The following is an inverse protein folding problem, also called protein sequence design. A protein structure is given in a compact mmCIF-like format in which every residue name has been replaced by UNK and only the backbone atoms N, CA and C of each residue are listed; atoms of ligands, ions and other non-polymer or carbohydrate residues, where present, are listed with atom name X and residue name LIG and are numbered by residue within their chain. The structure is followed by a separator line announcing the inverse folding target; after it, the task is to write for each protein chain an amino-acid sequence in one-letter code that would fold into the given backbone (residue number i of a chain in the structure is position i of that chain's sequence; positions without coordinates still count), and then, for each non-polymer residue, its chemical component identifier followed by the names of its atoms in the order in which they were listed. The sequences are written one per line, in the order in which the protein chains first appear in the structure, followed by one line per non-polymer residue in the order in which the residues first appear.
data_IF_520420465595
#
_entry.id   IF_520420465595
#
_cell.length_a   1.000
_cell.length_b   1.000
_cell.length_c   1.000
_cell.angle_alpha   90.00
_cell.angle_beta   90.00
_cell.angle_gamma   90.00
#
_symmetry.space_group_name_H-M   'P 1'
#
loop_
_entity.id
_entity.type
_entity.pdbx_description
1 polymer ?
#
# COMPACT_ATOMS: atom_id res chain seq x y z
N UNK A 1 -7.02 3.62 -12.77
CA UNK A 1 -8.77 3.34 -12.97
C UNK A 1 -8.82 1.85 -12.14
N UNK A 2 -10.22 2.04 -12.33
CA UNK A 2 -10.59 0.65 -11.68
C UNK A 2 -11.47 -0.40 -12.35
N UNK A 3 -11.73 -1.33 -12.55
CA UNK A 3 -12.58 -1.85 -13.74
C UNK A 3 -12.19 -1.46 -15.03
N UNK A 4 -11.00 -0.95 -15.68
CA UNK A 4 -11.17 -0.29 -16.54
C UNK A 4 -11.88 1.12 -17.08
N UNK A 5 -12.33 1.58 -16.02
CA UNK A 5 -12.83 2.83 -15.56
C UNK A 5 -11.85 3.94 -15.11
N UNK A 6 -11.50 4.79 -15.79
CA UNK A 6 -10.84 6.40 -15.17
C UNK A 6 -11.37 7.10 -14.63
N UNK A 7 -10.28 7.37 -13.48
CA UNK A 7 -11.68 7.70 -12.00
C UNK A 7 -10.10 8.73 -11.25
N UNK A 8 -10.69 9.77 -10.66
CA UNK A 8 -10.01 10.06 -9.17
C UNK A 8 -9.80 9.30 -8.34
N UNK A 9 -8.26 9.69 -7.49
CA UNK A 9 -7.83 8.78 -6.89
C UNK A 9 -8.60 8.91 -5.39
N UNK A 10 -9.60 10.37 -5.05
CA UNK A 10 -11.12 9.61 -4.47
C UNK A 10 -11.84 9.28 -4.80
N UNK A 11 -12.33 8.89 -5.91
CA UNK A 11 -13.36 7.97 -6.47
C UNK A 11 -12.99 6.15 -6.60
N UNK A 12 -11.58 5.73 -6.70
CA UNK A 12 -11.15 4.56 -6.59
C UNK A 12 -11.23 4.56 -4.97
N UNK A 13 -10.68 5.06 -3.91
CA UNK A 13 -10.72 5.01 -2.35
C UNK A 13 -12.30 4.61 -2.31
N UNK A 14 -13.02 5.54 -2.47
CA UNK A 14 -14.55 5.34 -1.93
C UNK A 14 -14.88 3.89 -2.44
N UNK A 15 -14.97 3.69 -4.00
CA UNK A 15 -15.46 2.69 -4.61
C UNK A 15 -15.09 1.36 -4.15
N UNK A 16 -13.45 1.48 -3.54
CA UNK A 16 -12.78 0.01 -2.72
C UNK A 16 -13.37 -0.22 -1.78
N UNK A 17 -13.81 1.31 -0.47
CA UNK A 17 -13.68 0.79 0.72
C UNK A 17 -15.64 0.27 0.89
N UNK A 18 -16.17 0.64 -0.40
CA UNK A 18 -17.49 -0.33 -0.67
C UNK A 18 -17.53 -1.64 -0.71
N UNK A 19 -16.65 -1.99 -1.78
CA UNK A 19 -16.33 -3.37 -2.86
C UNK A 19 -15.66 -4.37 -1.69
N UNK A 20 -14.37 -3.79 -1.28
CA UNK A 20 -13.88 -4.51 0.03
C UNK A 20 -14.50 -4.80 1.22
N UNK A 21 -14.99 -3.51 1.66
CA UNK A 21 -16.19 -3.28 3.03
C UNK A 21 -16.95 -4.34 2.88
N UNK A 22 -17.52 -4.51 1.90
CA UNK A 22 -18.64 -5.74 1.33
C UNK A 22 -18.08 -7.11 2.13
N UNK A 23 -17.09 -6.68 1.31
CA UNK A 23 -16.17 -8.63 2.16
C UNK A 23 -15.46 -9.00 2.83
N UNK A 24 -15.76 -8.06 3.68
CA UNK A 24 -15.03 -7.87 5.24
C UNK A 24 -13.47 -7.41 4.78
N UNK A 25 -12.99 -7.03 4.06
CA UNK A 25 -11.59 -6.65 3.84
C UNK A 25 -10.81 -5.47 4.61
N UNK A 26 -10.03 -5.61 5.45
CA UNK A 26 -9.36 -4.50 5.72
C UNK A 26 -9.69 -4.52 7.24
N UNK A 27 -10.20 -5.24 7.80
CA UNK A 27 -10.42 -5.20 9.70
C UNK A 27 -9.18 -5.90 10.11
N UNK A 28 -8.61 -4.73 11.37
CA UNK A 28 -6.87 -5.16 11.23
C UNK A 28 -7.06 -5.12 13.01
N UNK A 29 -7.29 -5.86 14.29
CA UNK A 29 -7.23 -5.82 15.63
C UNK A 29 -5.31 -5.57 15.82
N UNK A 30 -4.92 -4.64 16.29
CA UNK A 30 -3.42 -5.08 16.89
C UNK A 30 -3.29 -4.26 17.84
N UNK A 31 -1.75 -4.80 18.62
CA UNK A 31 -1.19 -3.87 19.57
C UNK A 31 -0.11 -2.62 19.21
N UNK A 32 -0.37 -1.76 19.21
CA UNK A 32 0.89 -0.71 18.63
C UNK A 32 1.93 -0.35 19.91
N UNK A 33 3.57 0.01 19.67
CA UNK A 33 4.06 0.69 20.50
C UNK A 33 4.38 2.54 19.72
N UNK A 34 3.51 3.10 20.76
CA UNK A 34 3.56 4.97 20.97
C UNK A 34 4.66 5.54 20.93
N UNK A 35 4.96 6.35 20.62
CA UNK A 35 6.05 7.25 20.79
C UNK A 35 5.98 7.59 21.96
N UNK A 36 5.25 7.94 22.93
CA UNK A 36 5.70 7.97 24.21
C UNK A 36 5.61 6.51 25.13
N UNK A 37 5.96 5.38 24.70
CA UNK A 37 6.57 4.35 25.38
C UNK A 37 5.94 3.61 25.82
N UNK A 38 4.77 3.68 25.51
CA UNK A 38 3.31 2.45 25.92
C UNK A 38 3.00 1.91 25.09
N UNK A 39 2.28 0.59 24.93
CA UNK A 39 1.16 -0.10 24.51
C UNK A 39 -0.35 0.17 24.11
N UNK A 40 -0.54 0.52 23.05
CA UNK A 40 -2.30 -0.04 23.08
C UNK A 40 -3.02 -0.78 22.53
N UNK A 41 -3.84 -1.25 22.36
CA UNK A 41 -4.55 -2.49 21.49
C UNK A 41 -5.72 -0.92 20.56
N UNK A 42 -5.56 -1.43 19.09
CA UNK A 42 -6.54 -0.60 18.37
C UNK A 42 -6.39 -1.58 17.24
N UNK A 43 -8.26 -0.79 17.13
CA UNK A 43 -9.00 -1.34 15.52
C UNK A 43 -9.09 -0.53 14.79
N UNK A 44 -8.74 -0.76 13.45
CA UNK A 44 -8.58 -0.30 11.95
C UNK A 44 -9.63 -0.79 11.34
N UNK A 45 -10.47 0.07 10.54
CA UNK A 45 -10.57 -0.38 9.12
C UNK A 45 -10.39 0.04 8.03
N UNK A 46 -9.67 -0.20 6.89
CA UNK A 46 -9.20 0.52 6.24
C UNK A 46 -9.05 -0.72 4.77
N UNK A 47 -10.17 -0.91 4.05
CA UNK A 47 -10.40 -1.62 2.81
C UNK A 47 -10.15 -1.34 1.98
N UNK A 48 -10.01 -0.33 1.33
CA UNK A 48 -9.31 0.04 -0.08
C UNK A 48 -7.63 0.52 0.07
N UNK A 49 -7.14 1.01 1.33
CA UNK A 49 -6.04 0.77 1.80
C UNK A 49 -5.48 -0.65 2.05
N UNK A 50 -5.81 -1.45 2.27
CA UNK A 50 -5.37 -2.78 2.38
C UNK A 50 -5.32 -3.21 0.80
N UNK A 51 -6.34 -3.69 -0.30
CA UNK A 51 -6.65 -3.45 -1.55
C UNK A 51 -5.56 -2.87 -2.40
N UNK A 52 -5.54 -1.74 -2.22
CA UNK A 52 -4.52 -0.67 -2.82
C UNK A 52 -3.13 -1.24 -2.78
N UNK A 53 -2.67 -1.55 -1.25
CA UNK A 53 -1.40 -1.54 -0.80
C UNK A 53 -1.25 -3.25 -1.56
N UNK A 54 -1.95 -4.28 -1.49
CA UNK A 54 -1.91 -4.84 -1.77
C UNK A 54 -1.53 -5.28 -3.46
N UNK A 55 -2.59 -4.83 -4.12
CA UNK A 55 -2.15 -4.73 -5.20
C UNK A 55 -0.79 -3.82 -6.28
N UNK A 56 -0.36 -2.89 -5.62
CA UNK A 56 0.62 -2.04 -5.53
C UNK A 56 1.79 -3.03 -5.05
N UNK A 57 1.83 -3.55 -4.03
CA UNK A 57 3.05 -4.37 -3.69
C UNK A 57 2.89 -5.96 -4.97
N UNK A 58 2.11 -6.44 -5.63
CA UNK A 58 2.05 -7.68 -6.53
C UNK A 58 2.55 -6.51 -7.79
N UNK A 59 1.95 -5.70 -8.01
CA UNK A 59 3.23 -4.93 -9.35
C UNK A 59 4.63 -4.52 -8.94
N UNK A 60 5.08 -4.32 -8.05
CA UNK A 60 6.13 -4.12 -7.33
C UNK A 60 7.03 -5.57 -8.05
N UNK A 61 6.38 -6.25 -7.44
CA UNK A 61 6.93 -7.70 -7.38
C UNK A 61 7.53 -8.48 -8.85
N UNK A 62 6.80 -7.80 -9.82
CA UNK A 62 6.63 -8.22 -11.18
C UNK A 62 7.63 -7.12 -11.60
N UNK A 63 7.68 -5.82 -11.43
CA UNK A 63 8.27 -4.49 -12.32
C UNK A 63 9.61 -4.01 -11.76
N UNK A 64 10.35 -4.46 -10.27
CA UNK A 64 11.41 -3.98 -9.97
C UNK A 64 12.19 -4.88 -9.97
N UNK A 65 13.83 -4.82 -9.78
CA UNK A 65 15.04 -5.29 -9.84
C UNK A 65 14.61 -6.09 -7.96
N UNK A 66 15.20 -7.19 -7.80
CA UNK A 66 15.56 -8.19 -6.57
C UNK A 66 16.27 -6.85 -5.58
N UNK A 67 17.01 -6.37 -6.14
CA UNK A 67 18.21 -5.29 -5.11
C UNK A 67 17.27 -4.41 -4.97
N UNK A 68 16.91 -3.43 -5.33
CA UNK A 68 16.02 -2.45 -5.37
C UNK A 68 14.65 -2.72 -4.41
N UNK A 69 14.18 -4.19 -4.92
CA UNK A 69 12.35 -4.58 -3.88
C UNK A 69 13.34 -4.92 -2.51
N UNK A 70 14.23 -5.11 -2.15
CA UNK A 70 14.81 -5.69 -0.98
C UNK A 70 15.17 -4.52 -0.11
N UNK A 71 15.67 -3.78 -0.86
CA UNK A 71 16.28 -1.91 -0.40
C UNK A 71 14.86 -1.47 0.26
N UNK A 72 14.03 -1.27 -1.23
CA UNK A 72 12.52 -0.54 -0.92
C UNK A 72 11.99 -0.85 0.08
N UNK A 73 12.32 -2.20 0.77
CA UNK A 73 11.55 -2.81 2.15
C UNK A 73 11.93 -2.24 3.35
N UNK A 74 13.02 -2.01 3.64
CA UNK A 74 13.87 -1.19 4.39
C UNK A 74 13.60 0.29 4.68
N UNK A 75 13.57 0.80 3.22
CA UNK A 75 12.91 2.15 3.28
C UNK A 75 11.59 2.58 3.36
N UNK A 76 11.00 1.55 2.65
CA UNK A 76 9.18 1.27 3.79
C UNK A 76 8.77 1.58 4.78
N UNK A 77 9.86 0.86 5.91
CA UNK A 77 9.56 0.81 7.12
C UNK A 77 10.30 1.62 7.83
N UNK A 78 11.02 2.47 7.16
CA UNK A 78 11.53 3.82 8.09
C UNK A 78 10.42 4.63 7.89
N UNK A 79 9.65 4.86 6.41
CA UNK A 79 9.18 6.09 5.99
C UNK A 79 7.79 5.66 6.94
N UNK A 80 7.10 4.89 7.13
CA UNK A 80 6.28 4.39 7.89
C UNK A 80 6.74 4.96 9.54
N UNK A 81 7.61 4.81 9.87
CA UNK A 81 8.09 5.44 11.64
C UNK A 81 8.07 6.56 11.44
N UNK A 82 8.88 7.28 10.64
CA UNK A 82 8.88 8.72 10.56
C UNK A 82 7.30 9.17 10.42
N UNK A 83 6.45 8.79 9.61
CA UNK A 83 4.82 9.29 9.35
C UNK A 83 4.44 8.94 11.26
N UNK A 84 4.99 7.83 11.83
CA UNK A 84 3.97 7.70 12.70
C UNK A 84 4.22 8.57 14.23
N UNK A 85 5.93 9.11 13.84
CA UNK A 85 6.68 10.02 15.00
C UNK A 85 6.36 11.23 14.49
N UNK A 86 5.46 11.20 13.30
CA UNK A 86 4.72 12.67 12.74
C UNK A 86 5.98 13.62 12.13
N UNK A 87 6.96 13.23 11.98
CA UNK A 87 8.23 13.62 11.20
C UNK A 87 7.96 13.69 9.45
N UNK A 88 7.04 14.40 9.73
CA UNK A 88 6.00 14.46 7.81
C UNK A 88 7.32 15.92 7.24
N UNK A 89 7.09 17.00 7.93
CA UNK A 89 8.11 18.20 7.91
C UNK A 89 9.55 17.91 7.90
N UNK A 90 10.24 17.08 7.44
CA UNK A 90 11.66 16.61 8.00
C UNK A 90 12.20 16.53 6.38
N UNK A 91 13.58 17.14 6.00
CA UNK A 91 14.17 16.82 5.54
C UNK A 91 14.44 15.14 4.55
N UNK A 92 14.52 14.52 6.41
CA UNK A 92 14.48 12.76 5.42
C UNK A 92 13.44 12.90 4.52
N UNK A 93 12.71 13.00 4.91
CA UNK A 93 10.97 12.63 3.93
C UNK A 93 11.15 12.96 2.86
N UNK A 94 11.67 14.12 2.46
CA UNK A 94 11.88 14.72 0.94
C UNK A 94 13.31 13.62 0.18
N UNK A 95 14.19 13.00 0.99
CA UNK A 95 15.29 12.18 0.86
C UNK A 95 14.29 10.60 0.49
N UNK A 96 13.34 10.80 0.90
CA UNK A 96 12.62 8.90 1.01
C UNK A 96 11.78 9.03 -0.34
N UNK A 97 11.23 10.60 -0.20
CA UNK A 97 10.13 10.26 -1.30
C UNK A 97 10.75 10.71 -2.66
N UNK A 98 12.23 11.61 -2.67
CA UNK A 98 13.01 10.85 -3.90
C UNK A 98 13.47 9.57 -4.43
N UNK A 99 14.10 8.58 -3.15
CA UNK A 99 14.15 7.45 -3.73
C UNK A 99 12.59 6.73 -4.04
N UNK A 100 11.57 6.90 -3.71
CA UNK A 100 10.74 5.94 -3.61
C UNK A 100 9.69 6.48 -4.80
N UNK A 101 10.38 7.75 -6.09
CA UNK A 101 9.68 8.28 -6.98
C UNK A 101 10.70 7.56 -8.02
N UNK A 102 12.15 7.37 -7.41
CA UNK A 102 13.19 6.72 -8.55
C UNK A 102 12.42 5.13 -8.68
N UNK A 103 12.36 4.78 -7.31
CA UNK A 103 11.33 3.02 -7.95
C UNK A 103 10.45 3.11 -8.59
N UNK A 104 9.56 4.09 -8.52
CA UNK A 104 7.78 4.04 -9.14
C UNK A 104 8.12 4.07 -10.50
N UNK A 105 9.12 4.76 -11.46
CA UNK A 105 9.04 4.72 -12.77
C UNK A 105 8.39 3.20 -13.63
N UNK A 106 9.05 2.41 -13.02
CA UNK A 106 8.74 0.98 -13.79
C UNK A 106 7.33 0.58 -13.37
N UNK A 107 6.89 0.50 -12.32
CA UNK A 107 5.46 0.32 -11.37
C UNK A 107 4.72 0.38 -12.15
N UNK A 108 3.97 0.12 -13.56
CA UNK A 108 2.89 0.60 -13.87
C UNK A 108 2.54 -1.11 -14.83
N UNK A 109 1.14 -1.22 -14.44
CA UNK A 109 0.38 -2.30 -15.16
C UNK A 109 -1.14 -2.30 -14.62
N UNK A 110 -1.74 -3.53 -14.86
CA UNK A 110 -2.76 -4.19 -14.34
C UNK A 110 -2.96 -5.09 -13.25
N UNK A 111 -3.15 -4.66 -12.07
CA UNK A 111 -3.36 -5.84 -11.00
C UNK A 111 -4.72 -6.64 -11.24
N UNK A 112 -5.29 -7.57 -11.21
CA UNK A 112 -6.68 -8.51 -10.63
C UNK A 112 -6.34 -9.39 -9.31
N UNK A 113 -7.22 -8.74 -8.26
CA UNK A 113 -7.41 -9.40 -7.15
C UNK A 113 -9.15 -9.79 -7.60
N UNK A 114 -9.52 -10.98 -6.73
CA UNK A 114 -10.40 -11.46 -5.68
C UNK A 114 -10.30 -11.14 -4.13
N UNK A 115 -11.89 -10.42 -3.63
CA UNK A 115 -12.03 -10.27 -2.82
C UNK A 115 -12.84 -11.22 -2.01
N UNK A 116 -12.98 -11.64 -0.76
CA UNK A 116 -13.24 -13.10 -0.53
C UNK A 116 -13.44 -13.13 1.28
N UNK A 117 -14.65 -12.76 2.00
CA UNK A 117 -14.01 -13.41 2.73
C UNK A 117 -13.36 -12.39 4.02
N UNK A 118 -12.64 -11.69 3.84
CA UNK A 118 -11.90 -10.64 4.55
C UNK A 118 -10.58 -11.09 3.92
N UNK A 119 -10.29 -11.55 2.78
CA UNK A 119 -9.33 -11.88 2.03
C UNK A 119 -8.96 -11.12 1.07
N UNK A 120 -8.04 -10.84 0.19
CA UNK A 120 -7.64 -10.26 -0.76
C UNK A 120 -6.35 -11.35 -1.64
N UNK A 121 -6.88 -11.94 -2.60
CA UNK A 121 -6.05 -13.02 -3.45
C UNK A 121 -5.69 -12.23 -4.94
N UNK A 122 -4.64 -12.66 -5.58
CA UNK A 122 -4.11 -12.34 -6.73
C UNK A 122 -4.75 -13.07 -7.90
N UNK A 123 -5.21 -12.75 -8.94
CA UNK A 123 -5.79 -13.72 -10.44
C UNK A 123 -4.80 -13.60 -11.39
N UNK A 124 -4.75 -11.95 -11.11
CA UNK A 124 -3.64 -11.86 -12.54
C UNK A 124 -2.69 -10.29 -12.09
N UNK A 125 -1.58 -10.27 -12.53
CA UNK A 125 -0.92 -9.57 -12.81
C UNK A 125 0.11 -8.91 -14.78
N UNK A 126 -0.01 -8.29 -15.03
CA UNK A 126 0.60 -7.55 -16.78
C UNK A 126 1.39 -6.61 -16.39
N UNK A 127 1.74 -6.27 -17.15
CA UNK A 127 2.95 -5.08 -17.30
C UNK A 127 3.53 -5.12 -18.53
N UNK A 128 4.03 -3.48 -18.85
CA UNK A 128 4.68 -3.34 -20.24
C UNK A 128 6.36 -3.88 -20.01
N UNK A 129 6.53 -3.50 -18.49
CA UNK A 129 7.79 -3.61 -17.72
C UNK A 129 7.84 -4.61 -16.76
N UNK A 130 7.35 -5.99 -17.17
CA UNK A 130 8.11 -6.92 -16.56
C UNK A 130 9.32 -7.95 -17.58
#
# INVERSE_FOLDING_TARGET
GLDGKKMSGFDIIDMLNDIAGANGVGRIDLIENRLVGIKSREVYEAPAAVVLHFAHRELERLTLDKDVAHYKAKIAHDYATMIYNGLWFTPLRVSLDAFVNETQKTVNGLVKVKLYKGNVDIAGRTSPNS
#
